data_IF_794623466964
#
_entry.id   IF_794623466964
#
_cell.length_a   1.000
_cell.length_b   1.000
_cell.length_c   1.000
_cell.angle_alpha   90.00
_cell.angle_beta   90.00
_cell.angle_gamma   90.00
#
_symmetry.space_group_name_H-M   'P 1'
#
loop_
_entity.id
_entity.type
_entity.pdbx_description
1 polymer ?
#
# COMPACT_ATOMS: atom_id res chain seq x y z
N UNK A 1 -8.07 -59.85 17.41
CA UNK A 1 -9.04 -59.03 17.48
C UNK A 1 -8.91 -58.67 18.33
N UNK A 2 -9.29 -56.91 18.17
CA UNK A 2 -9.94 -55.59 19.14
C UNK A 2 -11.25 -55.76 19.38
N UNK A 3 -11.85 -55.56 20.33
CA UNK A 3 -13.36 -55.50 20.50
C UNK A 3 -14.49 -56.24 19.58
N UNK A 4 -13.91 -57.70 19.00
CA UNK A 4 -14.29 -58.34 17.85
C UNK A 4 -14.78 -57.92 16.72
N UNK A 5 -14.25 -56.55 16.22
CA UNK A 5 -14.34 -55.98 14.83
C UNK A 5 -13.18 -56.34 13.85
N UNK A 6 -13.62 -56.65 12.43
CA UNK A 6 -12.96 -57.05 11.51
C UNK A 6 -11.57 -56.42 11.09
N UNK A 7 -10.76 -56.87 10.88
CA UNK A 7 -9.20 -56.33 10.82
C UNK A 7 -9.27 -55.47 9.89
N UNK A 8 -10.42 -55.26 8.66
CA UNK A 8 -10.54 -54.44 7.32
C UNK A 8 -11.40 -52.92 7.23
N UNK A 9 -12.20 -52.95 8.62
CA UNK A 9 -13.03 -52.14 9.36
C UNK A 9 -12.13 -50.83 10.38
N UNK A 10 -10.99 -52.08 10.92
CA UNK A 10 -10.41 -51.39 12.20
C UNK A 10 -9.66 -50.40 10.86
N UNK A 11 -9.06 -50.98 9.68
CA UNK A 11 -7.99 -50.46 8.70
C UNK A 11 -8.38 -48.83 8.05
N UNK A 12 -9.97 -48.88 7.81
CA UNK A 12 -10.69 -48.31 7.14
C UNK A 12 -10.99 -46.54 8.34
N UNK A 13 -10.90 -47.46 9.95
CA UNK A 13 -11.31 -46.14 11.31
C UNK A 13 -10.02 -46.03 11.59
N UNK A 14 -9.34 -46.27 10.84
CA UNK A 14 -7.66 -45.73 11.51
C UNK A 14 -6.66 -45.12 9.97
N UNK A 15 -7.62 -45.09 9.27
CA UNK A 15 -6.91 -44.31 8.04
C UNK A 15 -6.17 -45.45 7.04
N UNK A 16 -5.69 -46.69 7.39
CA UNK A 16 -5.09 -47.92 6.56
C UNK A 16 -5.32 -48.42 5.94
N UNK A 17 -4.72 -48.43 4.19
CA UNK A 17 -5.39 -49.68 3.66
C UNK A 17 -5.49 -50.98 4.30
N UNK A 18 -6.53 -52.24 3.83
CA UNK A 18 -6.56 -53.73 4.47
C UNK A 18 -5.09 -53.97 4.37
N UNK A 19 -4.68 -54.19 3.63
CA UNK A 19 -3.25 -54.39 3.31
C UNK A 19 -1.88 -54.49 3.79
N UNK A 20 -2.20 -52.91 4.21
CA UNK A 20 -0.78 -52.04 5.13
C UNK A 20 -1.11 -52.40 6.43
N UNK A 21 -2.09 -52.17 6.94
CA UNK A 21 -2.75 -53.05 8.26
C UNK A 21 -2.37 -54.01 8.69
N UNK A 22 -2.76 -55.47 8.09
CA UNK A 22 -2.22 -56.32 8.05
C UNK A 22 -1.02 -56.80 8.17
N UNK A 23 -0.23 -56.02 7.09
CA UNK A 23 1.25 -55.90 7.97
C UNK A 23 1.72 -55.71 8.41
N UNK A 24 0.97 -54.17 9.46
CA UNK A 24 1.36 -53.60 10.53
C UNK A 24 1.17 -54.32 11.81
N UNK A 25 0.19 -55.49 11.84
CA UNK A 25 -0.52 -56.09 12.89
C UNK A 25 0.24 -57.61 12.61
N UNK A 26 0.65 -57.81 11.74
CA UNK A 26 1.64 -58.95 11.48
C UNK A 26 3.14 -58.90 12.23
N UNK A 27 3.71 -57.77 12.05
CA UNK A 27 5.30 -57.23 12.04
C UNK A 27 5.41 -56.94 13.81
N UNK A 28 3.48 -56.42 14.00
CA UNK A 28 3.82 -56.04 15.61
C UNK A 28 3.70 -57.32 16.31
N UNK A 29 2.97 -58.45 16.27
CA UNK A 29 2.97 -59.52 16.87
C UNK A 29 4.19 -60.69 16.90
N UNK A 30 5.18 -59.95 16.07
CA UNK A 30 6.46 -60.44 15.83
C UNK A 30 7.45 -60.17 16.37
N UNK A 31 7.39 -58.74 16.66
CA UNK A 31 8.24 -58.16 17.50
C UNK A 31 8.00 -58.32 18.68
N UNK A 32 9.07 -58.64 19.11
CA UNK A 32 9.47 -58.96 20.89
C UNK A 32 9.44 -57.60 21.71
N UNK A 33 9.87 -56.21 20.80
CA UNK A 33 10.03 -54.87 21.84
C UNK A 33 9.58 -53.74 20.86
N UNK A 34 8.19 -53.63 20.72
CA UNK A 34 7.79 -52.81 19.60
C UNK A 34 7.76 -51.44 19.97
N UNK A 35 8.76 -50.53 19.40
CA UNK A 35 8.71 -49.13 19.34
C UNK A 35 7.51 -48.05 18.94
N UNK A 36 6.58 -47.23 20.20
CA UNK A 36 5.93 -46.77 19.90
C UNK A 36 6.05 -45.29 19.59
N UNK A 37 6.01 -44.46 18.87
CA UNK A 37 6.08 -42.93 18.91
C UNK A 37 7.43 -42.82 18.29
N UNK A 38 8.14 -43.58 17.60
CA UNK A 38 9.35 -43.34 16.54
C UNK A 38 9.01 -41.76 16.10
N UNK A 39 10.33 -40.99 16.50
CA UNK A 39 10.15 -40.05 16.00
C UNK A 39 10.54 -40.12 14.47
N UNK A 40 10.23 -39.64 13.14
CA UNK A 40 10.87 -39.94 11.99
C UNK A 40 12.12 -39.83 11.90
N UNK A 41 12.56 -40.34 11.20
CA UNK A 41 13.98 -40.53 11.13
C UNK A 41 14.34 -38.98 10.06
N UNK A 42 15.43 -38.05 10.43
CA UNK A 42 15.36 -37.47 9.68
C UNK A 42 15.80 -37.55 8.08
N UNK A 43 15.05 -36.56 7.09
CA UNK A 43 15.10 -37.00 5.55
C UNK A 43 16.99 -36.72 4.75
N UNK A 44 16.70 -37.07 3.94
CA UNK A 44 18.21 -36.83 3.27
C UNK A 44 19.07 -35.34 3.52
N UNK A 45 20.29 -35.36 4.34
CA UNK A 45 20.73 -34.63 4.83
C UNK A 45 21.35 -33.47 3.45
N UNK A 46 21.97 -34.28 2.33
CA UNK A 46 22.35 -33.91 1.19
C UNK A 46 21.74 -33.16 0.28
N UNK A 47 21.98 -31.55 0.31
CA UNK A 47 21.55 -30.85 -0.72
C UNK A 47 21.86 -30.67 -2.23
N UNK A 48 22.07 -31.47 -2.94
CA UNK A 48 22.98 -31.84 -4.13
C UNK A 48 23.21 -30.08 -5.20
N UNK A 49 22.53 -29.29 -5.08
CA UNK A 49 22.10 -28.07 -5.49
C UNK A 49 23.06 -27.67 -4.72
N UNK A 50 23.44 -27.22 -3.22
CA UNK A 50 24.14 -26.72 -2.02
C UNK A 50 25.83 -26.81 -2.53
N UNK A 51 26.18 -28.09 -3.19
CA UNK A 51 27.31 -28.93 -3.03
C UNK A 51 27.56 -27.97 -4.72
N UNK A 52 27.07 -27.83 -5.20
CA UNK A 52 27.75 -27.67 -6.97
C UNK A 52 27.94 -26.24 -6.73
N UNK A 53 27.23 -25.49 -6.22
CA UNK A 53 27.24 -23.66 -6.24
C UNK A 53 28.12 -23.39 -5.08
N UNK A 54 28.64 -24.14 -4.15
CA UNK A 54 30.03 -24.12 -2.59
C UNK A 54 30.90 -22.77 -3.43
N UNK A 55 31.59 -23.48 -4.51
CA UNK A 55 33.23 -23.14 -4.60
C UNK A 55 32.46 -21.68 -5.19
N UNK A 56 31.71 -21.28 -6.13
CA UNK A 56 31.10 -20.35 -6.71
C UNK A 56 30.66 -18.93 -5.71
N UNK A 57 30.05 -19.62 -4.61
CA UNK A 57 29.29 -18.79 -3.45
C UNK A 57 30.36 -17.96 -2.85
N UNK A 58 31.62 -19.10 -2.13
CA UNK A 58 32.55 -18.62 -1.49
C UNK A 58 33.38 -17.57 -2.42
N UNK A 59 33.90 -17.82 -3.65
CA UNK A 59 34.94 -16.79 -4.45
C UNK A 59 33.83 -15.54 -4.72
N UNK A 60 32.30 -15.61 -5.08
CA UNK A 60 31.78 -14.16 -5.20
C UNK A 60 31.71 -13.97 -3.82
N UNK A 61 31.50 -14.21 -2.35
CA UNK A 61 31.20 -13.94 -1.46
C UNK A 61 32.81 -13.04 -0.95
N UNK A 62 34.20 -13.68 -1.33
CA UNK A 62 35.52 -13.04 -1.22
C UNK A 62 35.55 -12.02 -2.22
N UNK A 63 34.70 -11.33 -2.83
CA UNK A 63 34.81 -10.71 -3.94
C UNK A 63 34.14 -9.44 -2.97
N UNK A 64 33.80 -9.79 -2.04
CA UNK A 64 32.71 -8.68 -1.49
C UNK A 64 31.11 -8.77 -1.80
N UNK A 65 30.92 -9.62 -2.61
CA UNK A 65 29.22 -9.92 -3.12
C UNK A 65 28.35 -9.69 -2.05
N UNK A 66 27.28 -9.39 -2.47
CA UNK A 66 25.81 -9.53 -1.73
C UNK A 66 25.03 -10.71 -1.86
N UNK A 67 24.42 -10.87 -0.78
CA UNK A 67 23.30 -12.20 -0.98
C UNK A 67 22.51 -12.26 -2.44
N UNK A 68 21.97 -11.22 -2.55
CA UNK A 68 21.11 -11.02 -3.76
C UNK A 68 22.23 -10.92 -4.93
N UNK A 69 23.26 -10.23 -4.88
CA UNK A 69 24.47 -10.69 -6.10
C UNK A 69 24.71 -11.78 -6.31
N UNK A 70 24.84 -12.30 -5.42
CA UNK A 70 25.56 -13.95 -5.38
C UNK A 70 24.30 -15.05 -6.36
N UNK A 71 23.08 -14.52 -5.85
CA UNK A 71 22.24 -15.41 -5.96
C UNK A 71 21.81 -15.28 -7.27
N UNK A 72 21.45 -14.04 -7.77
CA UNK A 72 21.35 -13.73 -9.31
C UNK A 72 22.74 -14.24 -10.12
N UNK A 73 23.77 -13.80 -9.77
CA UNK A 73 25.22 -14.03 -10.84
C UNK A 73 25.18 -15.69 -11.04
N UNK A 74 24.59 -16.72 -9.82
CA UNK A 74 24.11 -18.37 -9.88
C UNK A 74 23.04 -18.16 -10.61
N UNK A 75 22.00 -17.33 -10.65
CA UNK A 75 20.78 -17.64 -11.76
C UNK A 75 21.38 -17.59 -13.18
N UNK A 76 22.21 -16.46 -13.41
CA UNK A 76 23.12 -16.37 -14.58
C UNK A 76 23.64 -17.29 -15.46
N UNK A 77 24.76 -18.42 -14.40
CA UNK A 77 24.71 -19.53 -14.59
C UNK A 77 24.24 -20.96 -14.58
N UNK A 78 22.90 -21.14 -14.32
CA UNK A 78 21.93 -22.24 -14.75
C UNK A 78 22.10 -23.03 -13.58
N UNK A 79 22.20 -22.15 -11.96
CA UNK A 79 22.37 -22.84 -10.85
C UNK A 79 21.72 -22.16 -9.63
N UNK A 80 20.04 -22.13 -10.13
CA UNK A 80 19.24 -21.26 -9.21
C UNK A 80 19.56 -21.33 -7.83
N UNK A 81 20.09 -20.54 -6.74
CA UNK A 81 19.78 -20.94 -5.24
C UNK A 81 19.13 -19.28 -5.12
N UNK A 82 18.29 -19.62 -3.90
CA UNK A 82 17.04 -18.57 -3.77
C UNK A 82 18.16 -17.78 -2.52
N UNK A 83 17.90 -16.57 -2.20
CA UNK A 83 19.01 -15.77 -1.56
C UNK A 83 19.30 -16.31 -0.12
N UNK A 84 17.72 -16.85 0.64
CA UNK A 84 18.01 -17.59 1.50
C UNK A 84 18.93 -18.71 2.00
N UNK A 85 18.71 -19.44 0.64
CA UNK A 85 19.69 -20.72 0.34
C UNK A 85 21.29 -20.36 0.40
N UNK A 86 21.63 -19.06 -0.82
CA UNK A 86 22.70 -18.44 -0.29
C UNK A 86 23.26 -18.30 0.83
N UNK A 87 22.28 -17.73 1.93
CA UNK A 87 22.69 -17.00 3.30
C UNK A 87 23.17 -18.22 3.93
N UNK A 88 22.37 -19.05 3.99
CA UNK A 88 22.77 -20.57 4.53
C UNK A 88 23.79 -21.31 4.28
N UNK A 89 24.27 -21.31 3.18
CA UNK A 89 25.61 -21.70 2.41
C UNK A 89 27.02 -20.48 3.04
N UNK A 90 26.66 -19.69 3.11
CA UNK A 90 27.59 -18.32 3.78
C UNK A 90 27.95 -18.80 5.33
N UNK A 91 26.41 -18.93 5.67
CA UNK A 91 26.85 -19.32 7.32
C UNK A 91 27.69 -20.60 7.70
N UNK A 92 27.12 -21.43 6.81
CA UNK A 92 27.47 -23.11 7.15
C UNK A 92 28.97 -22.93 7.10
N UNK A 93 29.87 -21.60 6.18
CA UNK A 93 31.22 -21.47 5.52
C UNK A 93 31.94 -20.42 6.49
N UNK A 94 31.34 -20.01 7.63
CA UNK A 94 31.80 -19.25 8.58
C UNK A 94 31.64 -17.67 8.00
N UNK A 95 31.14 -17.75 6.89
CA UNK A 95 31.05 -15.99 6.89
C UNK A 95 30.28 -15.16 7.05
N UNK A 96 30.51 -13.77 8.29
CA UNK A 96 29.82 -12.65 8.87
C UNK A 96 28.74 -12.22 7.48
N UNK A 97 27.65 -11.85 8.28
CA UNK A 97 26.96 -10.42 7.36
C UNK A 97 27.72 -9.63 6.64
N UNK A 98 27.61 -8.94 5.47
CA UNK A 98 28.33 -7.82 5.37
C UNK A 98 27.36 -6.60 5.78
N UNK A 99 28.04 -5.48 6.31
CA UNK A 99 27.49 -3.77 6.39
C UNK A 99 26.59 -3.88 5.70
N UNK A 100 26.02 -2.64 5.50
CA UNK A 100 24.81 -2.02 5.14
C UNK A 100 25.77 -1.03 4.29
N UNK A 101 26.05 -1.83 2.53
CA UNK A 101 26.79 -0.53 2.02
C UNK A 101 25.95 0.58 2.01
N UNK A 102 26.89 1.89 1.24
CA UNK A 102 25.90 3.16 1.06
C UNK A 102 25.55 3.23 -0.20
N UNK A 103 24.86 4.24 0.29
CA UNK A 103 23.92 4.25 -1.10
C UNK A 103 24.23 4.40 -2.77
N UNK A 104 25.59 5.04 -2.85
CA UNK A 104 26.61 5.19 -3.86
C UNK A 104 27.15 4.15 -3.99
N UNK A 105 27.75 3.53 -2.92
CA UNK A 105 28.49 2.01 -3.56
C UNK A 105 27.49 0.70 -3.73
N UNK A 106 26.05 1.15 -3.92
CA UNK A 106 25.03 -0.07 -4.77
C UNK A 106 25.53 0.03 -5.97
N UNK A 107 26.00 -0.99 -7.23
CA UNK A 107 25.09 -1.10 -8.18
C UNK A 107 23.89 -0.06 -8.77
N UNK A 108 24.36 0.29 -9.81
CA UNK A 108 23.15 0.72 -10.72
C UNK A 108 22.13 -0.66 -10.85
N UNK A 109 20.75 -0.32 -10.58
CA UNK A 109 20.04 -1.03 -10.47
C UNK A 109 18.47 -0.57 -11.46
N UNK A 110 18.07 -1.22 -12.46
CA UNK A 110 16.92 -0.73 -13.00
C UNK A 110 15.79 -0.31 -12.02
N UNK A 111 15.62 1.27 -11.64
CA UNK A 111 14.90 1.75 -10.89
C UNK A 111 14.26 3.15 -11.02
N UNK A 112 12.93 3.15 -10.31
CA UNK A 112 12.30 4.37 -10.48
C UNK A 112 13.14 5.37 -10.31
N UNK A 113 13.05 6.50 -11.29
CA UNK A 113 13.78 7.57 -11.48
C UNK A 113 13.42 8.35 -10.15
N UNK A 114 14.90 8.74 -9.62
CA UNK A 114 14.41 10.17 -8.47
C UNK A 114 13.50 11.41 -8.88
N UNK A 115 12.72 11.20 -8.83
CA UNK A 115 12.00 13.01 -9.21
C UNK A 115 12.38 13.56 -7.80
N UNK A 116 12.29 15.18 -8.50
CA UNK A 116 12.89 16.40 -7.44
C UNK A 116 11.55 16.16 -6.45
N UNK A 117 12.05 16.78 -5.59
CA UNK A 117 11.58 17.61 -4.18
C UNK A 117 10.85 18.47 -4.32
N UNK A 118 9.40 18.42 -4.10
CA UNK A 118 8.71 19.53 -3.81
C UNK A 118 9.14 20.78 -3.29
N UNK A 119 9.39 21.50 -3.55
CA UNK A 119 9.88 23.36 -2.75
C UNK A 119 9.72 24.03 -4.04
N UNK A 120 8.49 25.28 -3.09
CA UNK A 120 8.19 26.47 -3.74
C UNK A 120 9.83 27.08 -4.14
N UNK A 121 10.45 27.23 -3.32
CA UNK A 121 11.95 28.13 -3.63
C UNK A 121 12.55 27.76 -4.94
N UNK A 122 11.83 25.97 -5.57
CA UNK A 122 12.55 25.75 -6.89
C UNK A 122 11.45 26.20 -7.76
N UNK A 123 10.74 26.68 -7.25
CA UNK A 123 9.50 26.96 -8.26
C UNK A 123 9.93 28.21 -9.66
N UNK A 124 9.62 28.00 -10.86
CA UNK A 124 10.14 29.34 -11.49
C UNK A 124 9.66 29.29 -12.58
N UNK A 125 8.83 30.08 -12.99
CA UNK A 125 8.25 30.23 -14.17
C UNK A 125 9.32 30.76 -15.19
N UNK A 126 9.58 30.08 -16.40
CA UNK A 126 10.60 30.51 -17.73
C UNK A 126 9.29 30.57 -19.17
N UNK A 127 9.67 31.88 -19.27
CA UNK A 127 9.45 32.13 -20.18
C UNK A 127 9.48 31.38 -21.51
N UNK A 128 8.26 30.89 -22.12
CA UNK A 128 8.73 29.88 -23.54
C UNK A 128 8.37 28.43 -22.92
N UNK A 129 8.53 27.99 -22.60
CA UNK A 129 8.53 26.61 -21.62
C UNK A 129 7.24 25.97 -22.07
N UNK A 130 7.19 24.93 -22.44
CA UNK A 130 6.25 23.74 -23.43
C UNK A 130 6.51 22.93 -22.62
N UNK A 131 5.76 21.70 -22.26
CA UNK A 131 5.57 20.56 -21.09
C UNK A 131 4.26 19.97 -22.24
N UNK A 132 4.22 18.51 -21.83
CA UNK A 132 2.79 17.82 -22.06
C UNK A 132 2.56 17.23 -20.89
N UNK A 133 1.11 17.52 -20.40
CA UNK A 133 0.54 17.12 -19.21
C UNK A 133 -1.04 16.54 -19.75
N UNK A 134 -0.61 15.31 -18.89
CA UNK A 134 -2.48 14.76 -18.51
C UNK A 134 -3.31 15.28 -17.87
N UNK A 135 -3.03 16.30 -17.06
CA UNK A 135 -3.90 16.88 -16.27
C UNK A 135 -4.36 18.12 -16.26
N UNK A 136 -4.31 18.36 -17.82
CA UNK A 136 -4.69 19.98 -18.56
C UNK A 136 -5.95 20.53 -18.33
N UNK A 137 -6.84 19.38 -17.83
CA UNK A 137 -7.78 20.00 -17.19
C UNK A 137 -8.32 20.75 -15.93
N UNK A 138 -7.16 20.77 -15.06
CA UNK A 138 -6.95 21.28 -13.85
C UNK A 138 -6.62 23.10 -13.77
N UNK A 139 -6.16 23.75 -14.78
CA UNK A 139 -6.04 24.76 -15.33
C UNK A 139 -7.26 25.39 -15.66
N UNK A 140 -8.13 25.15 -15.91
CA UNK A 140 -9.75 25.13 -16.44
C UNK A 140 -10.36 26.37 -14.76
N UNK A 141 -9.35 25.75 -13.60
CA UNK A 141 -9.64 26.03 -12.39
C UNK A 141 -9.10 27.45 -11.95
N UNK A 142 -8.19 27.54 -12.81
CA UNK A 142 -6.97 28.47 -11.99
C UNK A 142 -7.78 30.11 -12.13
N UNK A 143 -8.79 30.34 -13.03
CA UNK A 143 -9.14 31.49 -12.90
C UNK A 143 -10.10 31.91 -11.76
N UNK A 144 -10.57 30.78 -11.17
CA UNK A 144 -11.80 30.82 -10.04
C UNK A 144 -10.61 30.41 -8.43
N UNK A 145 -9.43 29.94 -8.68
CA UNK A 145 -8.77 30.17 -7.33
C UNK A 145 -7.73 31.30 -7.57
N UNK A 146 -8.03 32.26 -8.42
CA UNK A 146 -7.27 33.44 -8.29
C UNK A 146 -8.60 33.95 -8.16
N UNK A 147 -9.70 33.92 -8.07
CA UNK A 147 -10.56 34.94 -7.65
C UNK A 147 -10.80 34.41 -6.33
N UNK A 148 -10.80 32.83 -5.69
CA UNK A 148 -11.14 32.85 -4.52
C UNK A 148 -10.21 33.28 -3.44
N UNK A 149 -8.86 33.74 -3.92
CA UNK A 149 -7.74 34.07 -3.49
C UNK A 149 -7.40 32.92 -2.14
N UNK A 150 -7.30 31.82 -2.63
CA UNK A 150 -6.83 30.62 -1.92
C UNK A 150 -5.92 31.13 -1.12
N UNK A 151 -4.33 31.67 -1.13
CA UNK A 151 -3.84 32.03 0.43
C UNK A 151 -4.29 32.75 1.03
N UNK A 152 -5.62 33.46 0.70
CA UNK A 152 -6.46 34.35 2.07
C UNK A 152 -7.20 33.23 2.96
N UNK A 153 -8.27 32.25 1.82
CA UNK A 153 -8.51 30.94 2.18
C UNK A 153 -7.62 29.76 3.18
N UNK A 154 -6.63 29.96 3.11
CA UNK A 154 -5.67 28.99 3.73
C UNK A 154 -4.95 29.50 5.11
N UNK A 155 -4.93 30.73 5.29
CA UNK A 155 -4.47 31.89 6.07
C UNK A 155 -5.63 31.62 6.84
N UNK A 156 -7.03 31.93 6.16
CA UNK A 156 -8.03 32.15 7.13
C UNK A 156 -7.99 30.73 8.83
N UNK A 157 -8.31 29.73 7.79
CA UNK A 157 -8.26 28.49 8.42
C UNK A 157 -7.10 27.93 9.03
N UNK A 158 -5.83 28.76 9.21
CA UNK A 158 -4.39 28.49 9.53
C UNK A 158 -4.41 27.01 9.03
N UNK A 159 -4.62 26.73 7.71
CA UNK A 159 -3.95 25.65 7.59
C UNK A 159 -2.39 25.36 7.61
N UNK A 160 -2.15 24.02 8.12
CA UNK A 160 -0.74 23.86 8.44
C UNK A 160 0.12 24.15 6.71
N UNK A 161 1.50 24.19 6.75
CA UNK A 161 2.27 23.86 5.88
C UNK A 161 4.02 23.98 6.26
N UNK A 162 5.09 23.93 5.37
CA UNK A 162 6.72 23.64 5.43
C UNK A 162 6.97 24.64 4.67
N UNK A 163 8.44 24.76 5.32
CA UNK A 163 9.02 26.19 4.58
C UNK A 163 9.28 25.69 3.20
N UNK A 164 9.18 24.49 2.90
CA UNK A 164 9.21 23.88 1.34
C UNK A 164 8.04 23.66 0.57
N UNK A 165 6.74 23.61 1.16
CA UNK A 165 5.65 23.41 0.47
C UNK A 165 4.59 24.32 2.21
N UNK A 166 4.10 25.94 1.45
CA UNK A 166 3.86 26.52 2.50
C UNK A 166 2.13 26.13 2.24
N UNK A 167 1.66 26.82 3.18
CA UNK A 167 -0.09 26.19 3.30
C UNK A 167 -0.97 26.21 2.11
N UNK A 168 -0.64 27.84 1.17
CA UNK A 168 -1.49 27.87 -0.26
C UNK A 168 -1.09 26.37 -0.66
N UNK A 169 -0.18 26.10 -1.20
CA UNK A 169 0.88 25.34 -2.30
C UNK A 169 0.50 23.81 -1.50
N UNK A 170 0.29 23.95 -0.41
CA UNK A 170 -0.43 22.48 0.31
C UNK A 170 -2.05 22.40 0.12
N UNK A 171 -2.72 23.28 0.13
CA UNK A 171 -4.34 23.78 -0.20
C UNK A 171 -4.48 23.10 -1.51
N UNK A 172 -3.68 23.74 -2.53
CA UNK A 172 -3.62 24.00 -3.81
C UNK A 172 -3.55 22.20 -4.62
N UNK A 173 -2.43 21.95 -3.78
CA UNK A 173 -2.07 20.34 -3.94
C UNK A 173 -2.88 19.07 -3.33
N UNK A 174 -3.89 19.35 -2.13
CA UNK A 174 -5.21 18.49 -1.60
C UNK A 174 -6.00 18.83 -2.73
N UNK A 175 -6.16 20.70 -3.26
CA UNK A 175 -7.24 20.23 -4.21
C UNK A 175 -6.71 19.79 -5.78
N UNK A 176 -5.93 20.06 -6.23
CA UNK A 176 -5.36 19.17 -7.65
C UNK A 176 -5.70 17.42 -7.58
N UNK A 177 -5.59 16.86 -6.21
CA UNK A 177 -5.85 15.69 -5.88
C UNK A 177 -7.54 15.21 -6.08
N UNK A 178 -8.20 16.10 -5.16
CA UNK A 178 -9.49 16.10 -5.42
C UNK A 178 -10.25 16.45 -7.17
N UNK A 179 -9.80 17.24 -7.51
CA UNK A 179 -10.16 17.67 -8.68
C UNK A 179 -9.92 16.74 -10.17
N UNK A 180 -8.78 16.26 -9.97
CA UNK A 180 -7.75 15.29 -10.94
C UNK A 180 -8.54 13.78 -10.55
N UNK A 181 -9.71 13.63 -9.50
CA UNK A 181 -10.40 12.18 -9.24
C UNK A 181 -8.85 10.93 -8.41
N UNK A 182 -8.04 11.49 -7.92
CA UNK A 182 -7.15 10.60 -7.54
C UNK A 182 -7.57 10.04 -5.86
N UNK A 183 -8.27 8.77 -5.84
CA UNK A 183 -9.26 8.19 -4.92
C UNK A 183 -7.92 8.11 -3.51
N UNK A 184 -7.07 8.01 -3.72
CA UNK A 184 -5.60 7.52 -2.84
C UNK A 184 -4.53 8.38 -2.95
N UNK A 185 -4.30 9.09 -2.06
CA UNK A 185 -2.97 10.07 -1.74
C UNK A 185 -1.75 9.30 -2.31
N UNK A 186 -1.77 7.71 -2.41
CA UNK A 186 -0.62 6.91 -2.81
C UNK A 186 -0.58 6.83 -4.80
N UNK A 187 -1.48 7.43 -5.15
CA UNK A 187 -1.83 6.97 -5.95
C UNK A 187 -0.66 8.25 -7.38
N UNK A 188 -0.89 9.60 -6.43
CA UNK A 188 0.59 10.59 -6.47
C UNK A 188 1.37 10.43 -6.97
N UNK A 189 2.38 8.65 -6.98
CA UNK A 189 3.27 8.66 -7.00
C UNK A 189 3.38 8.48 -8.52
N UNK A 190 2.09 7.77 -9.59
CA UNK A 190 2.11 7.61 -10.77
C UNK A 190 2.15 8.76 -11.53
N UNK A 191 2.14 10.16 -10.99
CA UNK A 191 1.83 11.21 -11.68
C UNK A 191 2.48 12.46 -11.32
N UNK A 192 3.94 11.85 -10.36
CA UNK A 192 4.87 12.64 -9.62
C UNK A 192 6.07 13.24 -10.46
N UNK A 193 6.14 13.01 -11.43
CA UNK A 193 6.94 13.98 -12.25
C UNK A 193 5.96 14.62 -13.68
N UNK A 194 4.69 14.31 -13.49
CA UNK A 194 3.97 15.50 -14.64
C UNK A 194 3.80 16.79 -13.91
N UNK A 195 4.61 17.57 -15.06
CA UNK A 195 4.75 19.40 -14.76
C UNK A 195 3.75 19.95 -14.43
N UNK A 196 2.60 19.95 -15.30
CA UNK A 196 1.25 20.24 -15.01
C UNK A 196 0.54 20.53 -13.72
N UNK A 197 0.64 19.14 -13.12
CA UNK A 197 -0.05 18.73 -11.67
C UNK A 197 1.32 19.57 -11.29
N UNK A 198 2.79 20.04 -11.01
CA UNK A 198 3.60 20.73 -10.31
C UNK A 198 3.27 22.00 -10.32
N UNK A 199 3.11 22.58 -11.58
CA UNK A 199 2.90 24.26 -12.12
C UNK A 199 1.28 24.33 -11.28
N UNK A 200 0.04 23.65 -11.03
CA UNK A 200 -1.22 23.67 -11.12
C UNK A 200 -0.47 24.03 -9.28
N UNK A 201 0.20 23.32 -8.36
CA UNK A 201 0.04 23.62 -7.30
C UNK A 201 1.30 24.37 -7.23
N UNK A 202 2.04 25.23 -8.21
CA UNK A 202 2.92 26.44 -7.75
C UNK A 202 4.23 25.81 -6.93
N UNK A 203 4.11 24.54 -7.14
CA UNK A 203 5.70 24.16 -7.36
C UNK A 203 6.63 23.89 -8.36
N UNK A 204 7.66 23.23 -7.70
CA UNK A 204 8.63 22.42 -8.93
C UNK A 204 8.48 21.03 -9.17
N UNK A 205 7.71 20.55 -8.01
CA UNK A 205 7.31 19.46 -8.58
C UNK A 205 5.75 19.08 -7.09
N UNK A 206 5.78 18.57 -7.41
CA UNK A 206 3.84 17.79 -6.90
C UNK A 206 4.35 17.34 -5.40
N UNK A 207 3.65 17.50 -4.34
CA UNK A 207 4.08 16.62 -3.37
C UNK A 207 4.13 15.22 -3.00
N UNK A 208 4.89 14.89 -2.59
CA UNK A 208 5.04 12.86 -2.70
C UNK A 208 4.15 12.46 -1.47
N UNK A 209 3.69 10.92 -1.79
CA UNK A 209 2.88 10.34 -0.80
C UNK A 209 3.14 10.65 0.65
N UNK A 210 4.48 10.47 1.07
CA UNK A 210 4.59 10.67 2.29
C UNK A 210 4.33 12.50 3.28
N UNK A 211 4.55 12.99 2.50
CA UNK A 211 4.20 14.84 2.67
C UNK A 211 2.51 14.55 2.65
N UNK A 212 1.75 14.49 1.71
CA UNK A 212 0.02 14.21 1.74
C UNK A 212 -0.25 13.30 2.82
N UNK A 213 0.09 12.41 3.06
CA UNK A 213 -0.15 11.46 4.68
C UNK A 213 0.37 12.31 5.51
N UNK A 214 1.04 12.93 6.06
CA UNK A 214 1.25 13.83 6.86
C UNK A 214 0.79 14.99 6.77
N UNK A 215 0.57 16.05 5.79
CA UNK A 215 -0.17 16.99 5.71
C UNK A 215 -1.80 16.78 6.63
N UNK A 216 -2.62 15.64 5.81
CA UNK A 216 -3.68 15.41 6.62
C UNK A 216 -3.78 14.44 7.82
N UNK A 217 -3.13 14.44 8.11
CA UNK A 217 -2.90 13.55 9.36
C UNK A 217 -2.76 15.12 10.37
N UNK A 218 -2.50 16.10 10.24
CA UNK A 218 -2.36 17.85 10.63
C UNK A 218 -4.01 18.66 10.60
N UNK A 219 -4.82 17.70 9.78
CA UNK A 219 -5.92 18.28 9.40
C UNK A 219 -6.99 17.78 10.34
N UNK A 220 -7.43 19.10 11.70
CA UNK A 220 -8.23 18.32 12.81
C UNK A 220 -9.67 19.06 12.01
N UNK A 221 -10.84 18.72 12.88
CA UNK A 221 -12.00 19.33 12.11
C UNK A 221 -12.56 20.59 12.11
N UNK A 222 -11.72 21.62 13.09
CA UNK A 222 -11.87 23.02 13.34
C UNK A 222 -11.26 23.64 12.20
N UNK A 223 -9.72 23.20 11.60
CA UNK A 223 -9.62 23.88 10.28
C UNK A 223 -10.24 23.47 9.11
N UNK A 224 -11.06 22.28 9.24
CA UNK A 224 -11.90 22.20 7.71
C UNK A 224 -12.94 22.75 8.15
N UNK A 225 -13.57 23.04 9.13
CA UNK A 225 -14.41 24.21 9.51
C UNK A 225 -14.88 25.29 9.04
N UNK A 226 -13.09 25.71 9.53
CA UNK A 226 -12.85 27.46 9.53
C UNK A 226 -12.53 27.56 7.64
N UNK A 227 -11.59 26.20 6.92
CA UNK A 227 -11.60 26.59 5.88
C UNK A 227 -13.06 26.78 4.58
N UNK A 228 -14.32 25.98 5.57
CA UNK A 228 -15.25 25.78 4.67
C UNK A 228 -16.10 27.54 4.92
N UNK A 229 -16.02 27.64 6.43
CA UNK A 229 -16.39 29.32 6.28
C UNK A 229 -16.08 30.35 5.48
N UNK A 230 -14.61 30.29 5.72
CA UNK A 230 -13.83 30.97 4.74
C UNK A 230 -14.29 31.11 3.00
N UNK A 231 -14.47 29.85 2.47
CA UNK A 231 -14.75 29.88 1.22
C UNK A 231 -15.90 30.39 1.19
N UNK A 232 -17.09 29.99 1.41
CA UNK A 232 -18.41 30.67 1.63
C UNK A 232 -18.86 31.75 1.80
N UNK A 233 -17.90 32.52 2.56
CA UNK A 233 -17.70 33.94 2.81
C UNK A 233 -17.39 34.65 1.41
N UNK A 234 -16.34 33.52 0.87
CA UNK A 234 -15.39 34.30 -0.38
C UNK A 234 -17.02 34.70 -1.40
N UNK A 235 -17.89 32.79 -1.51
CA UNK A 235 -18.03 32.67 -2.57
C UNK A 235 -19.74 33.45 -2.42
N UNK A 236 -20.05 33.72 -1.27
CA UNK A 236 -21.46 34.64 -0.72
C UNK A 236 -21.48 36.10 -1.86
N UNK A 237 -20.75 36.44 -2.15
CA UNK A 237 -20.41 37.61 -2.34
C UNK A 237 -20.76 37.55 -4.32
N UNK A 238 -20.55 36.57 -4.73
CA UNK A 238 -20.73 36.38 -6.45
C UNK A 238 -22.50 36.62 -6.50
N UNK A 239 -23.99 36.35 -5.27
CA UNK A 239 -25.12 36.29 -5.53
C UNK A 239 -25.38 35.35 -6.55
N UNK A 240 -24.91 34.47 -6.64
CA UNK A 240 -24.72 33.07 -7.90
C UNK A 240 -26.24 32.71 -7.36
N UNK A 241 -26.82 32.61 -6.69
CA UNK A 241 -28.10 32.07 -6.77
C UNK A 241 -29.18 33.31 -5.82
N UNK A 242 -30.21 33.56 -7.15
CA UNK A 242 -31.43 34.24 -6.46
C UNK A 242 -32.06 33.20 -4.96
N UNK A 243 -31.85 34.06 -3.74
CA UNK A 243 -32.21 33.15 -2.66
C UNK A 243 -33.96 32.68 -2.48
N UNK A 244 -34.45 32.58 -3.74
CA UNK A 244 -36.06 32.76 -3.97
C UNK A 244 -36.73 31.20 -3.93
N UNK A 245 -35.47 29.84 -4.17
CA UNK A 245 -35.79 28.90 -3.39
C UNK A 245 -34.29 27.91 -3.11
N UNK A 246 -34.12 27.15 -2.21
CA UNK A 246 -33.71 26.22 -1.87
C UNK A 246 -34.33 25.24 -1.87
N UNK A 247 -33.89 23.78 -2.78
CA UNK A 247 -34.14 22.46 -2.51
C UNK A 247 -33.09 22.01 -1.53
N UNK A 248 -33.55 21.28 -0.75
CA UNK A 248 -33.18 20.08 0.26
C UNK A 248 -33.49 18.74 -0.02
N UNK A 249 -32.32 17.91 -0.67
CA UNK A 249 -33.11 16.62 -0.85
C UNK A 249 -32.75 15.96 0.37
N UNK A 250 -33.42 15.07 1.24
CA UNK A 250 -33.27 14.40 1.80
C UNK A 250 -33.65 13.40 1.56
N UNK A 251 -32.11 12.23 2.35
CA UNK A 251 -32.56 11.08 1.80
C UNK A 251 -32.73 9.79 3.09
N UNK A 252 -34.03 9.40 3.19
CA UNK A 252 -34.30 8.26 4.38
C UNK A 252 -33.48 7.75 4.99
N UNK A 253 -32.94 7.60 5.79
CA UNK A 253 -32.19 6.84 6.82
C UNK A 253 -32.98 5.72 7.44
N UNK A 254 -32.73 4.09 7.41
CA UNK A 254 -33.59 2.71 8.12
C UNK A 254 -33.39 3.63 9.81
N UNK A 255 -34.62 3.82 10.07
CA UNK A 255 -34.86 3.36 12.03
C UNK A 255 -35.19 1.99 11.94
N UNK A 256 -33.94 1.52 13.78
CA UNK A 256 -34.52 0.36 13.81
C UNK A 256 -35.38 0.60 15.47
N UNK A 257 -35.47 1.42 15.84
CA UNK A 257 -35.89 1.76 17.22
C UNK A 257 -37.59 1.54 17.62
N UNK A 258 -37.99 1.70 18.23
CA UNK A 258 -39.54 0.88 18.52
C UNK A 258 -40.45 3.03 18.93
N UNK A 259 -39.50 3.81 19.05
CA UNK A 259 -40.17 4.59 18.76
C UNK A 259 -41.75 5.20 18.36
N UNK A 260 -42.75 5.39 18.89
CA UNK A 260 -44.20 5.15 18.24
C UNK A 260 -44.32 6.32 17.35
N UNK A 261 -43.10 7.80 17.66
CA UNK A 261 -43.30 8.97 16.92
C UNK A 261 -42.52 8.53 15.32
N UNK A 262 -41.70 7.86 14.97
CA UNK A 262 -41.04 7.18 13.76
C UNK A 262 -42.14 7.06 12.70
N UNK A 263 -42.16 7.86 11.36
CA UNK A 263 -42.79 7.18 10.46
C UNK A 263 -42.45 6.95 9.33
N UNK A 264 -42.86 6.12 8.46
CA UNK A 264 -42.54 5.18 7.64
C UNK A 264 -42.05 6.11 6.35
N UNK A 265 -40.89 6.10 5.77
CA UNK A 265 -40.55 6.63 4.54
C UNK A 265 -39.70 5.52 3.76
N UNK A 266 -40.12 6.30 2.14
CA UNK A 266 -39.36 5.39 1.29
C UNK A 266 -37.57 5.64 1.03
N UNK A 267 -37.35 4.19 1.77
CA UNK A 267 -36.11 4.16 1.51
C UNK A 267 -35.53 3.59 0.17
N UNK A 268 -34.92 4.67 -0.72
CA UNK A 268 -34.63 4.14 -2.07
C UNK A 268 -33.26 2.99 -2.23
N UNK A 269 -32.60 2.78 -1.41
CA UNK A 269 -31.35 1.72 -0.87
C UNK A 269 -31.82 0.18 -0.69
N UNK A 270 -33.52 0.40 -0.83
CA UNK A 270 -34.02 -1.10 0.07
C UNK A 270 -35.43 -1.16 -1.02
N UNK A 271 -35.58 0.07 -1.76
CA UNK A 271 -37.07 -0.49 -2.77
C UNK A 271 -38.27 -0.15 -1.50
N UNK A 272 -38.61 -0.06 -0.67
CA UNK A 272 -39.64 -0.48 0.19
C UNK A 272 -40.02 1.00 1.51
N UNK A 273 -40.65 0.99 1.74
CA UNK A 273 -41.26 1.97 2.94
C UNK A 273 -40.90 1.17 4.37
N UNK A 274 -40.24 2.03 4.89
CA UNK A 274 -40.23 1.22 6.44
C UNK A 274 -40.05 2.90 7.71
N UNK A 275 -39.56 2.27 8.77
CA UNK A 275 -39.45 3.64 9.69
C UNK A 275 -38.13 4.09 9.35
N UNK A 276 -37.95 5.21 9.16
CA UNK A 276 -37.18 6.26 9.02
C UNK A 276 -37.03 7.54 9.24
N UNK A 277 -35.91 8.09 9.11
CA UNK A 277 -35.73 9.64 9.69
C UNK A 277 -35.31 10.11 8.68
N UNK A 278 -35.49 11.48 7.94
CA UNK A 278 -34.92 12.26 7.20
C UNK A 278 -33.63 13.23 7.66
#
# INVERSE_FOLDING_TARGET
FVEDRPSHEVARAFGYSPGSFRVLCHQFRRDPHPEFFVSPTQGPRGQPKKSKALDLTVALRKQNRSVYEISQALKERNMPLSPTAVREVLRAQGFAPLPRRLDEERPAQPGPTVEPVADVRGFELVSGTQFATRCGGLFLFLPELVRLQVQTLASAARLPGSTMIPAEHALRAALALKLWSIERKSHVMALVADPGLALFCGLNAIPKKSYLCEYSSRLDHARTTSLLAAWHRAVAKDQLFSAASFNLDFHSVPYYGEDPQVQRHYVSMRSRAQPSVL
#
